data_IF_632993837574
#
_entry.id   IF_632993837574
#
_cell.length_a   1.000
_cell.length_b   1.000
_cell.length_c   1.000
_cell.angle_alpha   90.00
_cell.angle_beta   90.00
_cell.angle_gamma   90.00
#
_symmetry.space_group_name_H-M   'P 1'
#
loop_
_entity.id
_entity.type
_entity.pdbx_description
1 polymer ?
#
# COMPACT_ATOMS: atom_id res chain seq x y z
N UNK A 1 31.12 2.35 44.26
CA UNK A 1 30.18 1.27 43.93
C UNK A 1 28.87 1.80 43.59
N UNK A 2 28.21 2.99 43.84
CA UNK A 2 26.99 3.50 43.84
C UNK A 2 27.02 4.20 42.60
N UNK A 3 28.12 4.59 42.07
CA UNK A 3 27.89 5.68 41.15
C UNK A 3 28.02 4.98 39.45
N UNK A 4 28.38 3.51 39.56
CA UNK A 4 28.68 2.94 38.24
C UNK A 4 27.10 2.12 38.22
N UNK A 5 26.14 1.83 38.94
CA UNK A 5 25.03 1.58 39.09
C UNK A 5 23.70 2.84 38.02
N UNK A 6 24.09 4.12 38.16
CA UNK A 6 23.01 4.78 37.80
C UNK A 6 23.50 4.90 36.37
N UNK A 7 24.80 4.70 35.81
CA UNK A 7 24.85 5.20 34.51
C UNK A 7 24.39 3.65 33.59
N UNK A 8 24.31 2.84 34.78
CA UNK A 8 23.72 1.52 33.54
C UNK A 8 22.51 1.58 33.46
N UNK A 9 21.85 2.44 34.33
CA UNK A 9 20.12 2.83 33.89
C UNK A 9 19.83 3.57 33.04
N UNK A 10 20.65 4.58 32.72
CA UNK A 10 20.09 6.04 31.61
C UNK A 10 20.55 5.25 30.62
N UNK A 11 21.35 4.32 30.17
CA UNK A 11 21.62 3.54 28.56
C UNK A 11 20.65 3.03 27.89
N UNK A 12 19.45 2.55 29.34
CA UNK A 12 18.76 1.54 28.77
C UNK A 12 17.79 1.75 28.35
N UNK A 13 16.84 3.29 28.67
CA UNK A 13 16.01 4.37 28.50
C UNK A 13 16.16 4.73 27.19
N UNK A 14 17.61 4.95 26.56
CA UNK A 14 17.97 5.72 25.06
C UNK A 14 17.60 4.33 23.74
N UNK A 15 17.00 3.78 24.64
CA UNK A 15 16.92 1.90 23.09
C UNK A 15 15.26 1.69 23.59
N UNK A 16 14.62 2.44 23.00
CA UNK A 16 13.17 2.22 22.36
C UNK A 16 11.90 3.03 22.36
N UNK A 17 12.22 4.64 22.04
CA UNK A 17 11.71 5.36 21.47
C UNK A 17 12.26 5.30 20.27
N UNK A 18 11.67 4.36 19.49
CA UNK A 18 11.32 4.06 18.11
C UNK A 18 10.37 5.06 17.58
N UNK A 19 10.22 6.00 17.32
CA UNK A 19 9.56 7.00 16.94
C UNK A 19 9.15 6.54 14.99
N UNK A 20 8.27 5.46 15.55
CA UNK A 20 7.95 5.22 14.26
C UNK A 20 7.66 6.00 13.32
N UNK A 21 8.60 6.38 12.34
CA UNK A 21 8.21 7.14 11.32
C UNK A 21 7.36 6.51 10.28
N UNK A 22 6.28 7.31 9.88
CA UNK A 22 5.15 6.57 9.07
C UNK A 22 5.97 6.61 7.86
N UNK A 23 5.36 5.28 7.29
CA UNK A 23 6.10 4.62 5.96
C UNK A 23 5.41 5.06 4.96
N UNK A 24 6.39 5.45 4.08
CA UNK A 24 5.84 5.35 2.33
C UNK A 24 5.91 4.32 1.39
N UNK A 25 4.92 4.13 0.87
CA UNK A 25 4.35 3.19 -0.53
C UNK A 25 4.57 3.50 -2.09
N UNK A 26 4.75 3.10 -2.66
CA UNK A 26 4.09 2.95 -3.69
C UNK A 26 3.88 2.24 -4.85
N UNK A 27 2.53 2.43 -5.41
CA UNK A 27 1.87 1.48 -6.38
C UNK A 27 2.55 0.60 -7.46
N UNK A 28 2.58 -0.42 -7.57
CA UNK A 28 3.46 -0.64 -8.03
C UNK A 28 2.93 -1.67 -9.32
N UNK A 29 2.55 -1.51 -10.43
CA UNK A 29 1.20 -2.25 -11.32
C UNK A 29 2.30 -3.60 -11.89
N UNK A 30 2.49 -4.82 -11.50
CA UNK A 30 2.88 -5.65 -11.66
C UNK A 30 2.91 -5.89 -13.27
N UNK A 31 1.50 -6.17 -13.78
CA UNK A 31 1.70 -6.10 -15.02
C UNK A 31 2.74 -5.53 -16.12
N UNK A 32 3.19 -4.81 -15.78
CA UNK A 32 3.63 -3.82 -16.31
C UNK A 32 5.53 -4.02 -16.27
N UNK A 33 5.59 -5.20 -15.81
CA UNK A 33 7.10 -5.61 -15.46
C UNK A 33 6.97 -7.17 -16.35
N UNK A 34 6.17 -7.54 -17.56
CA UNK A 34 6.40 -8.60 -17.96
C UNK A 34 7.74 -8.59 -18.37
N UNK A 35 8.29 -7.49 -18.84
CA UNK A 35 9.65 -8.00 -19.54
C UNK A 35 10.43 -7.50 -18.92
N UNK A 36 10.78 -7.11 -17.22
CA UNK A 36 11.58 -7.09 -16.73
C UNK A 36 12.37 -8.10 -15.81
N UNK A 37 13.75 -7.66 -16.03
CA UNK A 37 14.79 -9.10 -15.63
C UNK A 37 15.19 -8.41 -13.91
N UNK A 38 15.89 -9.35 -13.37
CA UNK A 38 16.10 -8.77 -11.59
C UNK A 38 17.08 -7.30 -11.65
N UNK A 39 17.67 -7.40 -12.69
CA UNK A 39 18.70 -6.00 -13.05
C UNK A 39 17.80 -4.80 -12.61
N UNK A 40 16.65 -4.68 -14.01
CA UNK A 40 15.35 -3.55 -13.76
C UNK A 40 14.94 -3.66 -12.44
N UNK A 41 14.27 -4.74 -11.73
CA UNK A 41 14.07 -4.43 -10.61
C UNK A 41 14.72 -4.31 -9.25
N UNK A 42 16.24 -4.34 -9.38
CA UNK A 42 17.19 -3.95 -8.99
C UNK A 42 17.08 -2.46 -9.09
N UNK A 43 17.36 -2.03 -10.07
CA UNK A 43 17.24 -0.30 -10.26
C UNK A 43 16.11 0.55 -10.13
N UNK A 44 14.85 -0.46 -10.19
CA UNK A 44 13.73 0.45 -9.92
C UNK A 44 13.64 0.60 -7.99
N UNK A 45 14.08 -0.25 -7.27
CA UNK A 45 14.16 0.10 -5.87
C UNK A 45 15.33 0.64 -5.15
N UNK A 46 16.80 0.63 -6.23
CA UNK A 46 17.40 1.48 -6.07
C UNK A 46 16.75 3.43 -5.84
N UNK A 47 15.99 3.26 -7.10
CA UNK A 47 15.33 5.06 -7.06
C UNK A 47 14.49 4.76 -6.21
N UNK A 48 13.24 4.12 -5.78
CA UNK A 48 12.62 4.13 -5.08
C UNK A 48 13.11 4.43 -3.38
N UNK A 49 14.23 3.57 -3.03
CA UNK A 49 15.07 3.76 -1.45
C UNK A 49 15.77 5.36 -1.90
N UNK A 50 16.30 5.95 -3.01
CA UNK A 50 16.95 6.94 -3.07
C UNK A 50 15.73 8.14 -3.06
N UNK A 51 14.70 8.08 -3.21
CA UNK A 51 13.42 8.90 -3.47
C UNK A 51 12.55 8.44 -1.59
N UNK A 52 13.52 7.72 -1.15
CA UNK A 52 12.78 7.05 0.44
C UNK A 52 11.57 7.06 0.59
N UNK A 53 11.43 6.02 -0.33
CA UNK A 53 10.08 4.72 -0.43
C UNK A 53 10.64 3.81 0.09
N UNK A 54 9.57 3.42 1.14
CA UNK A 54 9.83 2.33 2.11
C UNK A 54 10.06 0.44 1.10
N UNK A 55 8.82 0.81 0.65
CA UNK A 55 8.33 -0.38 -0.22
C UNK A 55 7.19 -0.82 -1.33
N UNK A 56 7.46 -1.10 -1.99
CA UNK A 56 6.37 -1.24 -3.21
C UNK A 56 5.05 -2.25 -2.74
N UNK A 57 3.92 -1.64 -3.13
CA UNK A 57 2.82 -2.16 -3.17
C UNK A 57 2.15 -2.87 -4.45
N UNK A 58 2.86 -3.94 -4.85
CA UNK A 58 2.31 -4.78 -6.12
C UNK A 58 1.40 -5.27 -6.11
N UNK A 59 0.67 -4.29 -7.03
CA UNK A 59 -0.62 -4.53 -7.04
C UNK A 59 -0.92 -5.55 -8.30
N UNK A 60 -1.83 -6.86 -8.29
CA UNK A 60 -1.74 -7.78 -9.34
C UNK A 60 -2.93 -8.01 -9.56
N UNK A 61 -3.78 -8.02 -10.79
CA UNK A 61 -5.13 -9.14 -11.39
C UNK A 61 -4.99 -10.49 -11.29
N UNK A 62 -5.95 -10.87 -10.70
CA UNK A 62 -6.15 -12.43 -10.79
C UNK A 62 -5.63 -12.69 -12.05
N UNK A 63 -4.67 -14.21 -12.15
CA UNK A 63 -4.50 -14.96 -13.66
C UNK A 63 -3.80 -14.33 -14.58
N UNK A 64 -3.42 -13.11 -14.28
CA UNK A 64 -2.12 -12.25 -15.11
C UNK A 64 -0.69 -12.90 -14.95
N UNK A 65 -0.50 -13.64 -16.11
CA UNK A 65 0.46 -14.13 -16.44
C UNK A 65 1.59 -13.73 -15.90
N UNK A 66 2.31 -12.45 -16.00
CA UNK A 66 2.93 -11.83 -15.37
C UNK A 66 3.22 -11.94 -13.68
N UNK A 67 2.17 -12.58 -13.06
CA UNK A 67 2.52 -12.36 -11.82
C UNK A 67 3.49 -13.03 -11.27
N UNK A 68 3.25 -14.71 -11.15
CA UNK A 68 4.50 -15.51 -10.76
C UNK A 68 5.65 -15.30 -11.12
N UNK A 69 6.22 -15.13 -12.08
CA UNK A 69 7.48 -14.78 -12.83
C UNK A 69 7.94 -13.56 -11.97
N UNK A 70 7.28 -11.75 -12.66
CA UNK A 70 7.70 -10.98 -11.79
C UNK A 70 7.66 -10.87 -10.62
N UNK A 71 7.13 -11.96 -9.98
CA UNK A 71 7.32 -11.83 -8.40
C UNK A 71 8.47 -12.51 -7.43
N UNK A 72 8.79 -13.86 -8.59
CA UNK A 72 10.40 -14.73 -8.35
C UNK A 72 11.24 -13.12 -8.35
N UNK A 73 11.13 -12.67 -9.57
CA UNK A 73 12.72 -11.32 -9.95
C UNK A 73 12.66 -10.37 -8.36
N UNK A 74 11.18 -9.81 -8.79
CA UNK A 74 10.95 -9.08 -7.47
C UNK A 74 11.89 -9.66 -6.09
N UNK A 75 11.01 -10.28 -5.65
CA UNK A 75 11.59 -10.85 -4.34
C UNK A 75 13.52 -11.35 -4.37
N UNK A 76 13.57 -11.34 -5.03
CA UNK A 76 15.12 -11.98 -5.33
C UNK A 76 15.95 -10.30 -5.19
N UNK A 77 15.29 -9.48 -6.40
CA UNK A 77 16.40 -8.22 -6.41
C UNK A 77 15.88 -7.52 -4.95
N UNK A 78 15.00 -7.47 -4.14
CA UNK A 78 14.09 -7.17 -3.30
C UNK A 78 15.19 -7.39 -1.79
N UNK A 79 15.32 -8.79 -1.86
CA UNK A 79 16.71 -9.22 -1.16
C UNK A 79 18.17 -8.72 -1.11
N UNK A 80 18.45 -8.76 -2.58
CA UNK A 80 19.65 -8.08 -2.43
C UNK A 80 19.91 -6.92 -2.22
N UNK A 81 18.72 -5.75 -2.35
CA UNK A 81 18.49 -4.58 -2.34
C UNK A 81 18.20 -4.07 -0.65
N UNK A 82 17.64 -4.85 0.03
CA UNK A 82 17.20 -5.01 1.41
C UNK A 82 15.91 -3.75 1.48
N UNK A 83 15.17 -3.85 0.27
CA UNK A 83 14.01 -3.20 -0.43
C UNK A 83 12.48 -3.85 0.50
N UNK A 84 11.68 -3.28 0.69
CA UNK A 84 10.44 -4.48 1.17
C UNK A 84 9.22 -4.22 0.20
N UNK A 85 8.46 -4.91 -0.09
CA UNK A 85 7.10 -5.80 -0.93
C UNK A 85 6.31 -5.55 -0.43
N UNK A 86 5.03 -5.64 -0.66
CA UNK A 86 3.52 -5.99 -0.17
C UNK A 86 2.62 -6.56 -1.06
N UNK A 87 2.28 -7.63 -0.60
CA UNK A 87 0.50 -7.75 -1.94
C UNK A 87 -0.51 -6.51 -2.00
N UNK A 88 -0.62 -6.01 -2.76
CA UNK A 88 -2.16 -5.45 -2.92
C UNK A 88 -3.01 -6.22 -4.45
N UNK A 89 -3.69 -6.82 -4.24
CA UNK A 89 -4.51 -8.13 -4.98
C UNK A 89 -5.24 -7.17 -4.97
N UNK A 90 -5.28 -7.10 -6.95
CA UNK A 90 -6.66 -6.22 -7.78
C UNK A 90 -7.78 -7.38 -7.48
N UNK A 91 -8.69 -7.32 -7.07
CA UNK A 91 -10.12 -7.76 -7.02
C UNK A 91 -10.96 -6.78 -8.26
N UNK A 92 -10.77 -5.79 -9.02
CA UNK A 92 -11.47 -4.84 -9.91
C UNK A 92 -10.69 -5.23 -11.40
N UNK A 93 -9.23 -5.60 -11.30
CA UNK A 93 -8.88 -6.14 -12.67
C UNK A 93 -9.12 -6.63 -14.10
N UNK A 94 -9.03 -8.00 -12.82
CA UNK A 94 -9.27 -9.14 -13.84
C UNK A 94 -11.04 -10.46 -12.73
N UNK A 95 -10.83 -9.54 -12.48
CA UNK A 95 -12.19 -10.13 -11.26
C UNK A 95 -11.57 -10.68 -10.13
N UNK A 96 -12.32 -11.04 -8.79
CA UNK A 96 -12.37 -11.55 -7.65
C UNK A 96 -11.12 -12.38 -7.58
N UNK A 97 -9.82 -12.27 -6.56
CA UNK A 97 -9.40 -13.24 -6.73
C UNK A 97 -9.71 -14.58 -5.61
N UNK A 98 -9.85 -15.81 -6.22
CA UNK A 98 -10.80 -17.26 -5.28
C UNK A 98 -9.47 -16.83 -3.65
N UNK A 99 -10.43 -16.89 -2.71
CA UNK A 99 -9.51 -17.55 -1.74
C UNK A 99 -8.42 -18.03 -1.33
N UNK A 100 -8.18 -19.24 -1.36
CA UNK A 100 -7.45 -20.12 -1.35
C UNK A 100 -6.08 -19.52 -1.86
N UNK A 101 -5.89 -19.02 -3.44
CA UNK A 101 -5.48 -18.54 -3.75
C UNK A 101 -4.64 -17.33 -3.28
N UNK A 102 -5.29 -16.31 -2.72
CA UNK A 102 -4.63 -15.26 -1.74
C UNK A 102 -4.20 -16.11 -0.47
N UNK A 103 -4.60 -16.66 0.28
CA UNK A 103 -3.53 -17.70 1.33
C UNK A 103 -2.44 -18.07 0.56
N UNK A 104 -2.59 -18.98 -0.57
CA UNK A 104 -0.91 -19.53 -0.98
C UNK A 104 -0.09 -18.64 -0.90
N UNK A 105 -0.49 -17.43 -1.83
CA UNK A 105 0.71 -15.92 -2.29
C UNK A 105 0.97 -15.28 -0.70
N UNK A 106 0.47 -15.53 0.35
CA UNK A 106 0.89 -14.45 1.67
C UNK A 106 1.65 -15.54 2.14
N UNK A 107 0.81 -17.17 1.96
CA UNK A 107 1.84 -18.03 2.62
C UNK A 107 3.39 -18.70 2.05
N UNK A 108 3.24 -18.08 0.95
CA UNK A 108 4.82 -18.49 -0.19
C UNK A 108 5.78 -17.51 0.04
N UNK A 109 5.07 -15.76 0.30
CA UNK A 109 6.10 -14.84 0.75
C UNK A 109 6.48 -14.03 1.86
N UNK A 110 5.11 -14.03 2.54
CA UNK A 110 4.86 -13.30 4.13
C UNK A 110 5.63 -13.57 4.59
N UNK A 111 6.47 -14.68 4.54
CA UNK A 111 7.56 -14.75 5.75
C UNK A 111 8.98 -13.88 5.20
N UNK A 112 9.05 -13.87 3.72
CA UNK A 112 10.58 -13.46 3.46
C UNK A 112 10.96 -11.81 4.11
N UNK A 113 12.43 -12.07 4.25
CA UNK A 113 12.77 -10.90 4.57
C UNK A 113 12.55 -9.78 4.30
N UNK A 114 12.57 -9.58 2.35
CA UNK A 114 12.07 -8.65 1.96
C UNK A 114 10.34 -8.11 1.48
N UNK A 115 9.82 -9.06 2.90
CA UNK A 115 7.96 -8.45 2.80
C UNK A 115 7.96 -7.73 3.72
N UNK A 116 7.40 -6.21 3.62
CA UNK A 116 6.89 -5.46 4.53
C UNK A 116 6.36 -6.32 5.45
N UNK A 117 6.75 -6.00 6.93
CA UNK A 117 6.07 -6.32 8.04
C UNK A 117 5.37 -4.96 8.96
N UNK A 118 4.30 -5.25 9.34
CA UNK A 118 3.93 -4.48 10.08
C UNK A 118 3.45 -5.06 11.82
N UNK A 119 3.90 -4.55 12.56
CA UNK A 119 3.60 -5.32 13.99
C UNK A 119 3.64 -6.77 14.01
N UNK A 120 4.82 -6.91 13.14
CA UNK A 120 5.57 -8.43 13.00
C UNK A 120 4.97 -9.27 12.28
N UNK A 121 3.86 -9.08 11.59
CA UNK A 121 2.26 -9.95 10.62
C UNK A 121 2.77 -8.92 8.99
N UNK A 122 3.05 -10.09 7.96
CA UNK A 122 2.70 -9.66 6.58
C UNK A 122 1.71 -8.43 6.50
N UNK A 123 2.37 -7.53 5.78
CA UNK A 123 0.98 -6.56 5.46
C UNK A 123 0.54 -6.38 4.14
N UNK A 124 -0.90 -6.48 4.34
CA UNK A 124 -1.43 -6.94 2.88
C UNK A 124 -2.51 -5.93 2.87
N UNK A 125 -2.90 -5.25 1.43
CA UNK A 125 -4.03 -4.65 0.78
C UNK A 125 -4.35 -5.27 -0.66
N UNK A 126 -5.24 -4.56 -0.94
CA UNK A 126 -6.24 -4.66 -1.88
C UNK A 126 -6.38 -3.55 -2.68
N UNK A 127 -6.93 -3.94 -4.18
CA UNK A 127 -7.69 -2.46 -4.96
C UNK A 127 -9.04 -3.03 -4.97
N UNK A 128 -9.55 -2.51 -4.99
CA UNK A 128 -11.28 -2.88 -4.46
C UNK A 128 -11.56 -4.43 -3.93
N UNK A 129 -12.40 -4.75 -4.40
CA UNK A 129 -13.14 -5.76 -3.85
C UNK A 129 -13.92 -6.41 -2.63
N UNK A 130 -14.48 -5.13 -2.27
CA UNK A 130 -15.64 -5.45 -0.74
C UNK A 130 -16.98 -6.61 -1.17
N UNK A 131 -16.98 -6.50 -2.22
CA UNK A 131 -17.90 -8.22 -2.33
C UNK A 131 -17.09 -9.68 -2.06
N UNK A 132 -15.80 -9.37 -1.50
CA UNK A 132 -15.04 -10.69 -1.09
C UNK A 132 -14.93 -10.55 0.37
N UNK A 133 -15.30 -8.60 0.59
CA UNK A 133 -14.95 -9.12 1.91
C UNK A 133 -15.41 -10.13 3.18
N UNK A 134 -16.28 -10.65 3.23
CA UNK A 134 -16.33 -11.94 4.28
C UNK A 134 -15.04 -13.22 4.18
N UNK A 135 -14.47 -13.13 3.22
CA UNK A 135 -13.41 -14.14 2.66
C UNK A 135 -12.61 -13.84 3.46
N UNK A 136 -11.87 -12.65 3.74
CA UNK A 136 -10.93 -12.22 4.40
C UNK A 136 -10.89 -12.30 5.98
N UNK A 137 -12.23 -13.32 6.62
CA UNK A 137 -12.16 -13.47 7.80
C UNK A 137 -11.31 -14.99 7.92
N UNK A 138 -11.61 -16.03 7.20
CA UNK A 138 -10.90 -17.23 6.94
C UNK A 138 -9.30 -16.58 6.07
N UNK A 139 -9.13 -15.89 5.46
CA UNK A 139 -7.71 -15.41 4.96
C UNK A 139 -7.20 -14.97 6.21
N UNK A 140 -7.22 -14.18 6.83
CA UNK A 140 -6.71 -13.13 7.75
C UNK A 140 -6.29 -14.66 9.13
N UNK A 141 -7.21 -15.16 9.35
CA UNK A 141 -7.55 -16.50 10.26
C UNK A 141 -6.08 -17.63 9.75
N UNK A 142 -6.16 -18.25 8.68
CA UNK A 142 -4.62 -18.64 8.20
C UNK A 142 -3.23 -17.85 8.28
N UNK A 143 -3.48 -16.70 7.55
CA UNK A 143 -2.30 -16.23 7.30
C UNK A 143 -1.50 -15.61 8.58
N UNK A 144 -2.67 -14.99 9.39
CA UNK A 144 -2.04 -14.10 10.75
C UNK A 144 -1.65 -12.61 9.79
N UNK A 145 -1.86 -12.58 8.35
CA UNK A 145 -1.83 -10.90 7.94
C UNK A 145 -2.46 -9.19 9.24
N UNK A 146 -1.40 -8.31 8.45
CA UNK A 146 -1.97 -7.09 8.87
C UNK A 146 -2.70 -6.69 7.72
N UNK A 147 -4.43 -6.82 7.63
CA UNK A 147 -4.81 -6.38 6.29
C UNK A 147 -5.43 -4.93 6.29
N UNK A 148 -4.80 -4.06 5.59
CA UNK A 148 -5.63 -2.91 5.17
C UNK A 148 -6.01 -2.58 3.82
N UNK A 149 -7.12 -2.75 3.62
CA UNK A 149 -7.83 -3.08 2.42
C UNK A 149 -7.84 -1.60 1.31
N UNK A 150 -7.92 -1.45 0.27
CA UNK A 150 -8.68 -0.33 -0.28
C UNK A 150 -9.90 -0.61 -0.85
N UNK A 151 -11.46 -0.23 -0.23
CA UNK A 151 -12.35 -0.71 -0.72
C UNK A 151 -13.36 0.83 -0.91
N UNK A 152 -12.48 1.79 -1.27
CA UNK A 152 -13.23 3.26 -1.74
C UNK A 152 -14.63 3.35 -2.25
N UNK A 153 -14.91 2.23 -3.29
CA UNK A 153 -16.23 2.59 -3.34
C UNK A 153 -17.60 2.23 -2.60
N UNK A 154 -16.82 1.74 -1.67
CA UNK A 154 -18.33 2.18 -0.87
C UNK A 154 -17.99 2.62 0.44
N UNK A 155 -16.81 3.81 0.31
CA UNK A 155 -16.42 4.71 1.95
C UNK A 155 -16.23 4.01 3.24
N UNK A 156 -15.59 4.84 3.93
CA UNK A 156 -14.95 4.78 5.11
C UNK A 156 -15.82 3.50 5.62
N UNK A 157 -16.84 4.04 6.15
CA UNK A 157 -17.89 3.53 7.17
C UNK A 157 -18.82 2.28 6.41
N UNK A 158 -18.98 1.89 5.44
CA UNK A 158 -19.85 0.93 4.69
C UNK A 158 -18.87 -0.12 4.30
N UNK A 159 -17.43 0.20 4.12
CA UNK A 159 -15.92 -0.94 4.11
C UNK A 159 -15.98 -1.09 5.29
N UNK A 160 -15.94 -0.55 6.51
CA UNK A 160 -15.89 -1.61 7.95
C UNK A 160 -16.78 -1.80 8.11
N UNK A 161 -17.99 -1.61 7.46
CA UNK A 161 -19.89 -2.60 7.67
C UNK A 161 -19.41 -3.74 6.99
N UNK A 162 -18.74 -3.62 5.55
CA UNK A 162 -18.71 -5.18 4.85
C UNK A 162 -18.17 -5.90 5.63
N UNK A 163 -17.28 -6.04 6.65
CA UNK A 163 -16.74 -7.07 7.43
C UNK A 163 -16.01 -6.65 8.41
N UNK A 164 -17.46 -6.78 9.54
CA UNK A 164 -16.68 -5.91 10.94
C UNK A 164 -15.59 -6.80 11.92
N UNK A 165 -14.81 -5.65 12.11
CA UNK A 165 -13.11 -6.00 12.66
C UNK A 165 -12.07 -7.27 11.83
N UNK A 166 -12.71 -7.10 10.44
CA UNK A 166 -11.73 -7.87 9.91
C UNK A 166 -10.79 -6.54 9.40
N UNK A 167 -10.65 -5.13 8.38
CA UNK A 167 -9.48 -4.70 8.35
C UNK A 167 -9.10 -4.18 9.99
N UNK A 168 -7.44 -4.17 9.79
CA UNK A 168 -7.12 -3.66 10.44
C UNK A 168 -6.40 -2.06 10.72
N UNK A 169 -6.80 -1.49 9.23
CA UNK A 169 -6.88 -0.32 9.09
C UNK A 169 -7.46 -0.03 7.75
N UNK A 170 -7.38 0.86 6.85
CA UNK A 170 -8.09 1.56 5.77
C UNK A 170 -7.47 2.04 4.50
N UNK A 171 -7.27 1.50 3.41
CA UNK A 171 -6.97 2.90 2.32
C UNK A 171 -7.74 3.40 1.70
N UNK A 172 -7.71 4.57 1.63
CA UNK A 172 -8.21 5.39 0.59
C UNK A 172 -7.56 5.64 -1.08
N UNK A 173 -8.65 5.13 -2.01
CA UNK A 173 -8.16 5.40 -3.30
C UNK A 173 -8.45 7.32 -3.90
N UNK A 174 -8.82 7.57 -2.93
CA UNK A 174 -8.92 9.16 -3.02
C UNK A 174 -7.90 9.87 -3.39
N UNK A 175 -6.56 10.01 -3.64
CA UNK A 175 -5.51 10.63 -4.15
C UNK A 175 -5.27 12.07 -5.56
N UNK A 176 -7.00 11.99 -5.93
CA UNK A 176 -7.30 13.28 -6.79
C UNK A 176 -8.16 14.26 -6.14
N UNK A 177 -8.74 15.06 -6.81
CA UNK A 177 -9.82 15.94 -7.07
C UNK A 177 -10.19 15.52 -7.74
N UNK A 178 -11.76 15.79 -7.70
CA UNK A 178 -13.03 14.63 -8.14
C UNK A 178 -13.06 16.30 -9.91
N UNK A 179 -12.71 16.37 -11.12
CA UNK A 179 -12.61 16.84 -12.05
C UNK A 179 -11.98 18.35 -12.14
N UNK A 180 -12.29 19.46 -12.21
CA UNK A 180 -11.56 20.78 -12.07
C UNK A 180 -11.77 21.22 -10.53
N UNK A 181 -11.84 20.71 -9.62
CA UNK A 181 -11.75 21.04 -8.25
C UNK A 181 -10.78 21.21 -7.89
N UNK A 182 -10.32 22.15 -6.62
CA UNK A 182 -9.26 21.82 -6.06
C UNK A 182 -9.02 20.68 -4.59
N UNK A 183 -7.84 19.84 -4.50
CA UNK A 183 -7.63 18.90 -3.83
C UNK A 183 -7.97 19.23 -2.77
N UNK A 184 -8.88 18.47 -1.85
CA UNK A 184 -9.56 18.93 -0.10
C UNK A 184 -8.87 17.42 0.78
N UNK A 185 -9.19 17.64 1.91
CA UNK A 185 -9.40 16.37 2.89
C UNK A 185 -10.42 15.82 3.63
N UNK A 186 -11.32 16.19 2.34
CA UNK A 186 -12.91 15.69 3.33
C UNK A 186 -13.07 14.12 3.27
N UNK A 187 -12.12 13.05 2.27
CA UNK A 187 -12.12 12.08 2.70
C UNK A 187 -11.31 11.50 3.55
N UNK A 188 -9.93 11.87 3.67
CA UNK A 188 -9.09 11.69 4.33
C UNK A 188 -9.93 11.85 5.72
N UNK A 189 -10.42 13.00 6.07
CA UNK A 189 -10.71 13.20 7.44
C UNK A 189 -12.17 11.97 7.49
N UNK A 190 -12.89 11.75 6.72
CA UNK A 190 -14.03 10.77 7.05
C UNK A 190 -13.71 8.92 7.33
N UNK A 191 -12.50 8.87 6.48
CA UNK A 191 -11.58 7.65 7.01
C UNK A 191 -11.11 7.66 8.35
N UNK A 192 -10.08 8.97 8.43
CA UNK A 192 -10.04 9.10 9.94
C UNK A 192 -10.90 8.92 11.52
N UNK A 193 -11.95 9.55 11.22
CA UNK A 193 -13.14 9.28 12.06
C UNK A 193 -13.69 7.89 11.99
N UNK A 194 -13.59 7.13 10.95
CA UNK A 194 -14.63 5.92 10.98
C UNK A 194 -13.64 4.71 11.69
N UNK A 195 -12.42 5.20 11.35
CA UNK A 195 -11.68 4.17 11.60
C UNK A 195 -11.59 4.31 13.03
N UNK A 196 -11.60 4.73 14.05
CA UNK A 196 -11.62 5.35 15.90
C UNK A 196 -10.46 5.19 15.71
N UNK A 197 -9.67 5.75 15.10
CA UNK A 197 -7.89 5.71 15.99
C UNK A 197 -7.67 4.12 15.63
N UNK A 198 -7.92 3.65 14.34
CA UNK A 198 -7.04 2.58 13.85
C UNK A 198 -6.30 3.27 12.67
N UNK A 199 -4.99 2.35 11.91
CA UNK A 199 -4.66 3.50 11.03
C UNK A 199 -4.76 3.55 9.65
N UNK A 200 -4.95 4.67 8.66
CA UNK A 200 -5.30 4.85 8.06
C UNK A 200 -4.19 5.00 6.98
N UNK A 201 -4.08 4.44 5.53
CA UNK A 201 -3.41 4.76 4.54
C UNK A 201 -3.61 6.08 3.81
N UNK A 202 -3.18 7.17 3.43
CA UNK A 202 -3.98 8.12 2.74
C UNK A 202 -3.01 7.53 1.22
N UNK A 203 -3.26 7.91 0.19
CA UNK A 203 -3.66 8.03 -1.18
C UNK A 203 -2.55 10.10 -0.91
N UNK A 204 -2.00 9.55 -1.92
CA UNK A 204 -0.86 10.87 -2.48
C UNK A 204 -0.28 10.48 -4.24
N UNK A 205 -0.79 11.41 -5.06
CA UNK A 205 -0.45 11.06 -6.51
C UNK A 205 0.14 12.41 -7.03
N UNK A 206 0.74 12.51 -8.01
CA UNK A 206 1.60 13.79 -8.80
C UNK A 206 0.30 14.36 -9.73
N UNK A 207 -0.47 13.63 -10.34
CA UNK A 207 -1.78 13.91 -11.01
C UNK A 207 -2.22 12.67 -11.43
N UNK A 208 -2.93 12.94 -12.38
CA UNK A 208 -4.04 12.00 -13.14
C UNK A 208 -4.32 12.37 -14.86
N UNK A 209 -4.20 11.17 -15.42
CA UNK A 209 -4.41 11.19 -17.01
C UNK A 209 -4.68 10.25 -17.37
N UNK A 210 -5.78 9.74 -17.79
CA UNK A 210 -5.67 8.95 -18.84
C UNK A 210 -6.50 8.82 -19.92
N UNK A 211 -5.99 8.32 -21.36
CA UNK A 211 -6.43 8.19 -22.35
C UNK A 211 -6.51 6.32 -22.54
N UNK A 212 -7.64 5.93 -22.18
CA UNK A 212 -7.49 4.00 -22.84
C UNK A 212 -8.86 3.78 -23.17
N UNK A 213 -9.06 3.94 -24.43
CA UNK A 213 -10.35 3.48 -25.38
C UNK A 213 -10.69 2.13 -25.29
N UNK A 214 -10.11 1.10 -24.92
CA UNK A 214 -10.39 -0.06 -24.35
C UNK A 214 -10.90 -0.54 -23.13
N UNK A 215 -10.81 0.98 -21.93
CA UNK A 215 -11.59 0.70 -20.82
C UNK A 215 -12.61 1.78 -20.65
N UNK A 216 -12.91 2.66 -21.90
CA UNK A 216 -13.23 3.87 -21.86
C UNK A 216 -13.22 4.72 -21.16
N UNK A 217 -11.69 4.70 -20.99
CA UNK A 217 -11.51 5.91 -19.91
C UNK A 217 -11.03 7.28 -21.07
N UNK A 218 -11.33 8.11 -20.71
CA UNK A 218 -10.36 9.49 -21.12
C UNK A 218 -11.02 10.70 -20.68
N UNK A 219 -9.80 10.99 -19.65
CA UNK A 219 -10.49 12.32 -18.78
C UNK A 219 -9.36 12.32 -17.85
N UNK A 220 -9.05 13.79 -17.47
CA UNK A 220 -8.24 14.85 -16.62
C UNK A 220 -8.36 15.28 -15.58
N UNK A 221 -7.87 15.53 -14.56
CA UNK A 221 -7.86 15.87 -12.89
C UNK A 221 -7.08 17.05 -13.01
N UNK A 222 -7.85 18.33 -11.96
CA UNK A 222 -6.94 19.09 -11.78
C UNK A 222 -5.78 18.36 -10.85
N UNK A 223 -4.49 18.92 -11.38
CA UNK A 223 -3.11 18.16 -11.12
C UNK A 223 -1.79 19.73 -10.71
N UNK A 224 -2.36 20.42 -11.23
CA UNK A 224 -1.09 21.67 -11.23
C UNK A 224 -0.18 21.33 -9.87
N UNK A 225 -0.73 21.63 -8.83
CA UNK A 225 -0.60 21.60 -7.79
C UNK A 225 -0.74 20.16 -6.37
N UNK A 226 -0.98 19.52 -7.19
CA UNK A 226 -1.78 17.98 -6.82
C UNK A 226 -0.88 17.50 -5.72
N UNK A 227 0.57 17.57 -6.02
CA UNK A 227 1.92 16.61 -5.45
C UNK A 227 2.10 17.66 -3.97
N UNK A 228 2.25 18.79 -4.50
CA UNK A 228 2.34 19.74 -3.30
C UNK A 228 1.34 20.20 -2.54
N UNK A 229 0.28 19.93 -3.03
CA UNK A 229 -0.97 19.87 -1.86
C UNK A 229 -1.48 18.90 -1.10
N UNK A 230 -1.42 17.83 -1.85
CA UNK A 230 -1.31 16.15 -0.87
C UNK A 230 -0.46 15.68 0.22
N UNK A 231 1.07 16.48 -0.13
CA UNK A 231 2.28 16.49 0.90
C UNK A 231 2.12 17.41 1.85
N UNK A 232 1.59 18.54 1.76
CA UNK A 232 1.22 19.41 2.89
C UNK A 232 0.30 18.97 3.37
N UNK A 233 -0.65 17.99 3.00
CA UNK A 233 -2.09 17.58 3.63
C UNK A 233 -1.85 16.29 4.51
N UNK A 234 -0.57 15.80 3.96
CA UNK A 234 0.17 14.51 4.85
C UNK A 234 0.68 14.20 6.01
N UNK A 235 1.56 15.59 5.69
CA UNK A 235 2.16 16.38 7.24
C UNK A 235 1.53 16.66 8.25
N UNK A 236 0.07 17.29 7.75
CA UNK A 236 -1.09 17.89 8.91
C UNK A 236 -1.26 17.08 9.03
N UNK A 237 -2.09 15.68 8.62
CA UNK A 237 -2.56 14.70 8.91
C UNK A 237 -2.35 13.51 9.35
N UNK A 238 -0.84 13.52 9.33
CA UNK A 238 -0.14 12.53 9.84
C UNK A 238 -0.61 10.97 10.06
N UNK A 239 -0.52 10.64 8.46
CA UNK A 239 -1.37 9.37 8.36
C UNK A 239 -0.24 7.93 8.92
N UNK A 240 -0.95 7.25 9.39
CA UNK A 240 0.50 6.02 9.61
C UNK A 240 1.33 5.48 8.47
N UNK A 241 0.32 5.42 7.11
CA UNK A 241 1.47 5.27 5.93
C UNK A 241 0.49 6.18 4.83
N UNK A 242 1.31 6.28 3.73
CA UNK A 242 1.48 7.32 2.68
C UNK A 242 1.37 6.28 1.57
N UNK A 243 0.40 5.28 0.80
CA UNK A 243 0.89 5.09 -0.58
C UNK A 243 0.98 6.27 -1.72
N UNK A 244 1.97 6.27 -2.73
CA UNK A 244 1.78 6.90 -4.10
C UNK A 244 1.57 5.96 -4.90
N UNK A 245 0.26 6.72 -5.84
CA UNK A 245 -0.33 6.55 -6.59
C UNK A 245 0.17 7.20 -7.99
N UNK A 246 1.36 6.57 -8.68
CA UNK A 246 1.69 5.26 -8.55
C UNK A 246 3.00 5.65 -8.83
N UNK A 247 4.26 4.52 -8.83
CA UNK A 247 5.48 4.15 -9.42
C UNK A 247 5.13 4.10 -11.02
N UNK A 248 4.51 3.29 -11.19
CA UNK A 248 4.81 2.66 -12.81
C UNK A 248 3.39 2.38 -13.86
N UNK A 249 2.11 3.32 -12.99
CA UNK A 249 1.10 2.82 -13.84
C UNK A 249 0.68 3.70 -15.45
N UNK A 250 1.59 3.91 -15.90
CA UNK A 250 1.68 4.96 -17.57
C UNK A 250 0.47 4.87 -18.10
N UNK A 251 -0.62 4.09 -18.35
CA UNK A 251 -2.01 3.96 -18.57
C UNK A 251 -2.63 4.97 -17.92
N UNK A 252 -2.57 5.35 -16.51
CA UNK A 252 -3.18 6.50 -15.99
C UNK A 252 -2.62 7.79 -15.50
N UNK A 253 -1.39 7.95 -16.55
CA UNK A 253 -0.03 8.74 -16.46
C UNK A 253 0.46 9.16 -15.20
N UNK A 254 0.33 8.25 -14.12
CA UNK A 254 0.84 8.50 -12.41
C UNK A 254 2.54 7.26 -12.18
#
# INVERSE_FOLDING_TARGET
MRAAVLLGVLSLWLGACRVQAAAVFAHFMVTNSENFTTYDWEINMKFAQQAHIDAFALNMAYGDATNEPSLALAFEAANVRGFQLFFSFDYAGNGAWPKATVIDYIDQYGSNSAYYHYKGKPFVSTFEGPSSAPDWIDIKKKTGCYFVPDWSSLGAKAALEASPGVPDGLFSWAAWPWGPNDMDTYVDASYMEYLDGRPYMMPVSPWFYTNLPGYKKNWVWNGDHLWHDRWKQALYLQPEWVEIISWNDYGESH
#
